data_IF_213388731371
#
_entry.id   IF_213388731371
#
_cell.length_a   1.000
_cell.length_b   1.000
_cell.length_c   1.000
_cell.angle_alpha   90.00
_cell.angle_beta   90.00
_cell.angle_gamma   90.00
#
_symmetry.space_group_name_H-M   'P 1'
#
loop_
_entity.id
_entity.type
_entity.pdbx_description
1 polymer ?
#
# COMPACT_ATOMS: atom_id res chain seq x y z
N UNK A 1 25.55 30.86 -1.11
CA UNK A 1 26.66 29.76 0.03
C UNK A 1 26.38 29.09 1.02
N UNK A 2 25.93 29.16 2.56
CA UNK A 2 25.64 28.69 3.47
C UNK A 2 24.34 27.71 2.86
N UNK A 3 23.52 28.34 2.13
CA UNK A 3 22.04 27.31 1.73
C UNK A 3 22.52 27.17 0.34
N UNK A 4 23.18 27.55 -0.95
CA UNK A 4 23.43 26.99 -1.57
C UNK A 4 24.53 24.91 -1.54
N UNK A 5 25.54 25.37 -0.54
CA UNK A 5 26.18 24.31 0.45
C UNK A 5 24.87 22.97 0.54
N UNK A 6 24.27 23.95 1.79
CA UNK A 6 22.73 22.76 2.00
C UNK A 6 22.45 21.95 1.21
N UNK A 7 21.84 23.27 -0.16
CA UNK A 7 21.20 22.42 -1.36
C UNK A 7 22.34 21.08 -1.64
N UNK A 8 23.39 21.54 -2.27
CA UNK A 8 24.06 20.46 -2.59
C UNK A 8 24.62 19.21 -2.01
N UNK A 9 24.76 19.45 -0.45
CA UNK A 9 24.60 18.19 0.62
C UNK A 9 23.41 17.53 0.65
N UNK A 10 22.43 17.87 0.12
CA UNK A 10 20.83 17.47 0.31
C UNK A 10 20.66 16.29 -1.48
N UNK A 11 21.20 17.48 -2.30
CA UNK A 11 21.10 16.51 -3.55
C UNK A 11 22.01 15.60 -3.89
N UNK A 12 23.47 15.52 -2.66
CA UNK A 12 23.95 14.38 -3.10
C UNK A 12 23.59 13.36 -1.56
N UNK A 13 22.85 13.37 -0.95
CA UNK A 13 22.48 12.75 -0.31
C UNK A 13 21.40 11.98 -0.95
N UNK A 14 20.69 12.73 -2.10
CA UNK A 14 19.22 12.14 -2.40
C UNK A 14 19.95 11.04 -3.81
N UNK A 15 20.99 11.93 -4.29
CA UNK A 15 21.62 10.89 -5.24
C UNK A 15 22.04 9.63 -4.81
N UNK A 16 22.55 9.73 -4.11
CA UNK A 16 23.53 8.73 -2.90
C UNK A 16 22.46 7.56 -2.36
N UNK A 17 20.41 7.88 -2.20
CA UNK A 17 20.03 7.35 -1.50
C UNK A 17 19.26 6.52 -2.83
N UNK A 18 18.97 7.45 -4.02
CA UNK A 18 18.74 6.43 -5.47
C UNK A 18 19.60 5.61 -5.87
N UNK A 19 20.44 6.32 -5.88
CA UNK A 19 21.67 4.68 -6.18
C UNK A 19 21.85 3.33 -5.50
N UNK A 20 21.89 3.80 -4.13
CA UNK A 20 21.94 2.68 -3.27
C UNK A 20 20.31 1.68 -2.67
N UNK A 21 19.28 2.59 -3.37
CA UNK A 21 18.15 2.04 -3.63
C UNK A 21 18.07 0.76 -4.48
N UNK A 22 18.45 1.56 -6.25
CA UNK A 22 18.64 0.47 -6.92
C UNK A 22 19.10 -0.56 -7.02
N UNK A 23 20.74 -0.34 -5.81
CA UNK A 23 21.64 -1.45 -6.22
C UNK A 23 21.17 -2.23 -5.10
N UNK A 24 19.79 -2.05 -3.97
CA UNK A 24 19.55 -2.79 -3.17
C UNK A 24 18.57 -3.77 -3.74
N UNK A 25 17.93 -3.49 -4.72
CA UNK A 25 16.86 -3.98 -5.40
C UNK A 25 17.81 -4.99 -6.61
N UNK A 26 18.79 -4.96 -6.72
CA UNK A 26 19.60 -5.83 -7.41
C UNK A 26 20.56 -6.91 -6.41
N UNK A 27 20.97 -6.45 -5.43
CA UNK A 27 21.27 -7.16 -4.76
C UNK A 27 20.92 -8.22 -3.58
N UNK A 28 19.21 -7.61 -3.71
CA UNK A 28 18.52 -8.53 -2.91
C UNK A 28 17.85 -10.14 -4.42
N UNK A 29 18.71 -9.71 -5.50
CA UNK A 29 18.42 -11.06 -6.55
C UNK A 29 19.40 -11.72 -6.51
N UNK A 30 20.56 -11.24 -5.78
CA UNK A 30 22.40 -11.67 -5.91
C UNK A 30 22.16 -12.21 -4.18
N UNK A 31 20.98 -12.73 -3.31
CA UNK A 31 21.32 -12.99 -1.57
C UNK A 31 21.91 -12.69 -1.14
N UNK A 32 22.79 -10.98 -1.41
CA UNK A 32 23.42 -10.08 -0.66
C UNK A 32 23.11 -9.25 0.61
N UNK A 33 22.61 -10.18 1.46
CA UNK A 33 21.17 -9.28 1.91
C UNK A 33 21.81 -8.53 2.87
N UNK A 34 23.14 -8.94 3.78
CA UNK A 34 23.50 -8.14 5.02
C UNK A 34 24.44 -7.00 4.40
N UNK A 35 24.91 -6.49 3.08
CA UNK A 35 25.45 -5.70 2.26
C UNK A 35 24.33 -4.57 2.27
N UNK A 36 22.86 -5.23 1.67
CA UNK A 36 21.81 -4.02 1.24
C UNK A 36 21.58 -3.30 2.81
N UNK A 37 21.38 -4.49 3.09
CA UNK A 37 20.32 -3.59 5.17
C UNK A 37 21.76 -2.81 5.63
N UNK A 38 23.27 -2.54 5.28
CA UNK A 38 24.34 -2.08 5.95
C UNK A 38 23.95 -0.95 4.87
N UNK A 39 23.72 -0.33 3.75
CA UNK A 39 23.51 0.36 2.60
C UNK A 39 22.02 1.48 3.13
N UNK A 40 21.21 0.63 3.39
CA UNK A 40 19.87 1.05 3.21
C UNK A 40 19.81 1.74 5.00
N UNK A 41 20.68 1.14 6.07
CA UNK A 41 20.43 1.79 7.48
C UNK A 41 21.96 2.82 7.03
N UNK A 42 22.47 2.91 6.08
CA UNK A 42 23.77 4.11 6.49
C UNK A 42 22.76 5.48 5.35
N UNK A 43 22.01 4.92 4.76
CA UNK A 43 20.94 6.12 3.85
C UNK A 43 20.43 6.38 4.64
N UNK A 44 19.49 5.86 5.38
CA UNK A 44 18.59 6.19 6.55
C UNK A 44 19.47 7.33 7.71
N UNK A 45 20.33 6.97 7.95
CA UNK A 45 21.39 8.22 9.07
C UNK A 45 21.46 9.25 8.20
N UNK A 46 22.43 9.20 6.66
CA UNK A 46 22.20 10.64 5.82
C UNK A 46 21.23 11.04 6.02
N UNK A 47 19.94 10.46 5.13
CA UNK A 47 18.80 11.69 4.84
C UNK A 47 18.04 11.73 6.36
N UNK A 48 18.57 11.07 7.27
CA UNK A 48 17.60 11.70 8.71
C UNK A 48 18.06 13.17 9.28
N UNK A 49 19.41 13.50 8.31
CA UNK A 49 20.55 14.57 8.88
C UNK A 49 19.19 15.99 7.98
N UNK A 50 18.91 15.35 7.40
CA UNK A 50 17.93 16.69 6.49
C UNK A 50 16.54 15.59 6.35
N UNK A 51 15.99 15.05 7.59
CA UNK A 51 14.65 15.07 7.62
C UNK A 51 13.82 15.96 7.67
N UNK A 52 14.33 17.50 8.31
CA UNK A 52 12.49 18.43 7.91
C UNK A 52 12.46 18.81 6.74
N UNK A 53 13.45 18.24 5.96
CA UNK A 53 13.71 19.13 4.32
C UNK A 53 11.96 18.40 3.74
N UNK A 54 11.16 18.92 3.00
CA UNK A 54 10.32 18.25 2.32
C UNK A 54 10.47 17.23 1.20
N UNK A 55 12.03 17.35 0.21
CA UNK A 55 12.43 17.22 -0.48
C UNK A 55 13.06 15.75 0.09
N UNK A 56 13.52 15.91 1.15
CA UNK A 56 14.16 13.90 1.74
C UNK A 56 12.83 13.40 1.98
N UNK A 57 11.61 13.98 2.50
CA UNK A 57 10.66 12.84 3.04
C UNK A 57 10.49 11.33 2.39
N UNK A 58 9.91 11.98 0.81
CA UNK A 58 9.70 10.75 -0.15
C UNK A 58 10.84 9.88 0.07
N UNK A 59 11.73 9.69 -0.04
CA UNK A 59 13.37 9.57 -0.36
C UNK A 59 13.42 8.31 0.76
N UNK A 60 13.03 9.16 2.30
CA UNK A 60 13.32 8.53 3.73
C UNK A 60 12.58 7.40 3.75
N UNK A 61 11.29 7.66 3.22
CA UNK A 61 10.04 6.94 3.35
C UNK A 61 10.22 5.62 2.82
N UNK A 62 11.16 5.82 1.18
CA UNK A 62 11.08 4.71 0.38
C UNK A 62 12.00 3.92 0.86
N UNK A 63 13.13 3.99 1.11
CA UNK A 63 14.33 3.59 2.21
C UNK A 63 13.96 2.84 3.49
N UNK A 64 13.22 3.49 4.41
CA UNK A 64 12.44 2.69 5.32
C UNK A 64 11.50 1.27 4.85
N UNK A 65 10.90 2.07 3.17
CA UNK A 65 10.00 0.87 2.98
C UNK A 65 10.75 -0.77 2.14
N UNK A 66 12.05 -0.32 1.97
CA UNK A 66 12.66 -1.19 1.36
C UNK A 66 14.21 -2.20 2.30
N UNK A 67 13.98 -1.15 3.70
CA UNK A 67 14.94 -2.00 4.92
C UNK A 67 13.44 -2.96 5.50
N UNK A 68 12.57 -2.31 5.59
CA UNK A 68 11.80 -3.33 5.91
C UNK A 68 11.30 -4.35 5.81
N UNK A 69 10.98 -3.94 4.09
CA UNK A 69 10.48 -5.39 3.36
C UNK A 69 11.87 -6.41 3.24
N UNK A 70 12.79 -5.93 3.13
CA UNK A 70 14.29 -6.83 3.37
C UNK A 70 13.80 -7.47 4.78
N UNK A 71 14.18 -7.18 5.80
CA UNK A 71 14.15 -7.53 7.07
C UNK A 71 12.88 -8.52 7.31
N UNK A 72 11.65 -8.34 6.77
CA UNK A 72 10.23 -8.96 6.77
C UNK A 72 11.07 -10.22 5.87
N UNK A 73 11.52 -10.17 4.86
CA UNK A 73 12.15 -11.47 4.02
C UNK A 73 13.05 -11.85 4.69
N UNK A 74 14.11 -11.65 5.50
CA UNK A 74 14.99 -12.41 6.03
C UNK A 74 14.31 -13.01 7.69
N UNK A 75 13.00 -12.74 8.00
CA UNK A 75 12.50 -13.40 9.32
C UNK A 75 13.06 -12.38 10.20
N UNK A 76 13.39 -11.34 10.27
CA UNK A 76 13.53 -9.81 11.25
C UNK A 76 12.35 -9.23 11.44
N UNK A 77 11.23 -10.19 11.23
CA UNK A 77 9.88 -9.41 11.26
C UNK A 77 8.87 -8.21 11.48
N UNK A 78 9.72 -8.41 13.49
CA UNK A 78 9.43 -6.98 14.16
C UNK A 78 10.16 -6.11 13.81
N UNK A 79 11.57 -5.81 13.72
CA UNK A 79 12.03 -5.30 13.02
C UNK A 79 11.68 -4.16 11.65
N UNK A 80 11.28 -5.43 10.61
CA UNK A 80 10.66 -4.63 9.52
C UNK A 80 9.68 -4.48 9.40
N UNK A 81 8.67 -4.36 10.57
CA UNK A 81 7.11 -4.20 10.72
C UNK A 81 7.27 -2.73 10.82
N UNK A 82 8.36 -2.66 12.12
CA UNK A 82 8.62 -1.15 12.79
C UNK A 82 9.13 -0.47 11.93
N UNK A 83 9.97 -0.62 10.70
CA UNK A 83 10.16 0.81 9.50
C UNK A 83 9.54 0.67 8.36
N UNK A 84 8.48 0.00 8.50
CA UNK A 84 7.70 -0.14 7.28
C UNK A 84 6.52 1.11 7.81
N UNK A 85 6.23 0.70 9.19
CA UNK A 85 5.28 1.40 9.81
C UNK A 85 5.82 3.02 10.42
N UNK A 86 7.34 3.66 10.29
CA UNK A 86 7.67 4.34 10.30
C UNK A 86 7.21 5.33 9.08
N UNK A 87 7.72 4.48 7.67
CA UNK A 87 7.35 5.36 6.63
C UNK A 87 5.67 5.68 6.50
N UNK A 88 4.97 4.28 7.02
CA UNK A 88 3.64 5.32 6.47
C UNK A 88 2.89 6.21 7.39
N UNK A 89 3.17 6.21 8.77
CA UNK A 89 3.26 6.65 10.26
C UNK A 89 3.87 8.32 9.67
N UNK A 90 5.39 8.53 9.94
CA UNK A 90 5.80 9.99 9.65
C UNK A 90 5.91 10.35 8.32
N UNK A 91 5.50 9.23 7.12
CA UNK A 91 5.89 9.97 5.83
C UNK A 91 4.62 9.91 5.28
N UNK A 92 3.72 9.39 5.91
CA UNK A 92 2.64 8.75 4.72
C UNK A 92 1.61 9.97 3.72
N UNK A 93 2.23 11.14 4.32
CA UNK A 93 1.64 12.57 3.22
C UNK A 93 2.18 12.28 1.76
N UNK A 94 3.50 12.39 2.22
CA UNK A 94 4.43 12.17 1.01
C UNK A 94 4.39 11.41 0.08
N UNK A 95 4.11 9.98 0.57
CA UNK A 95 4.19 9.04 -0.28
C UNK A 95 2.91 8.97 -1.97
N UNK A 96 3.97 8.66 -2.49
CA UNK A 96 2.47 8.61 -3.61
C UNK A 96 2.28 7.23 -3.73
N UNK A 97 0.97 6.82 -4.17
CA UNK A 97 0.18 5.31 -4.59
C UNK A 97 0.70 4.29 -4.49
N UNK A 98 1.67 4.29 -5.20
CA UNK A 98 2.64 3.11 -5.35
C UNK A 98 3.09 2.34 -4.35
N UNK A 99 3.96 3.54 -3.55
CA UNK A 99 4.71 3.08 -2.39
C UNK A 99 3.82 2.98 -1.44
N UNK A 100 2.84 3.26 -1.09
CA UNK A 100 1.64 3.43 -0.20
C UNK A 100 0.96 1.80 -0.27
N UNK A 101 0.99 1.17 -1.84
CA UNK A 101 0.62 0.11 -2.12
C UNK A 101 1.75 -0.32 -1.29
N UNK A 102 3.00 -0.46 -1.69
CA UNK A 102 3.98 -1.62 -1.43
C UNK A 102 4.28 -1.39 0.01
N UNK A 103 3.87 -0.50 0.72
CA UNK A 103 4.20 -0.48 2.09
C UNK A 103 3.25 -1.17 2.97
N UNK A 104 2.01 -1.43 2.38
CA UNK A 104 0.72 -2.11 3.23
C UNK A 104 1.31 -3.58 2.93
N UNK A 105 1.17 -3.99 1.46
CA UNK A 105 1.42 -5.06 1.13
C UNK A 105 3.15 -5.66 1.55
N UNK A 106 3.84 -5.23 2.12
CA UNK A 106 5.27 -5.82 3.26
C UNK A 106 4.36 -5.18 4.40
N UNK A 107 3.89 -4.78 5.20
CA UNK A 107 2.93 -4.76 6.37
C UNK A 107 2.13 -6.24 6.83
N UNK A 108 1.88 -6.91 5.58
CA UNK A 108 0.47 -7.60 5.27
C UNK A 108 1.10 -9.08 5.12
N UNK A 109 2.56 -8.97 4.64
CA UNK A 109 3.23 -10.34 4.84
C UNK A 109 3.75 -10.19 5.91
N UNK A 110 4.49 -9.25 6.86
CA UNK A 110 5.05 -8.86 7.87
C UNK A 110 3.99 -9.78 8.86
N UNK A 111 2.51 -8.93 9.33
CA UNK A 111 1.88 -9.40 10.24
C UNK A 111 1.22 -10.88 9.70
N UNK A 112 1.26 -11.40 8.62
CA UNK A 112 0.88 -12.95 8.25
C UNK A 112 2.22 -13.71 8.69
N UNK A 113 3.77 -13.64 8.96
CA UNK A 113 4.33 -14.25 9.26
C UNK A 113 4.45 -14.04 10.70
N UNK A 114 4.12 -13.32 11.49
CA UNK A 114 3.27 -13.18 12.95
C UNK A 114 2.09 -14.12 13.61
N UNK A 115 1.26 -14.09 11.94
CA UNK A 115 -0.36 -14.68 12.73
C UNK A 115 -0.82 -13.64 13.47
N UNK A 116 -0.69 -12.47 13.02
CA UNK A 116 -1.11 -11.21 14.07
C UNK A 116 -2.49 -10.84 12.55
N UNK A 117 -3.88 -10.58 13.30
CA UNK A 117 -4.73 -10.10 12.52
C UNK A 117 -4.68 -8.60 11.88
N UNK A 118 -3.99 -8.01 11.86
CA UNK A 118 -3.66 -6.90 10.92
C UNK A 118 -3.18 -7.41 9.83
N UNK A 119 -2.68 -8.53 9.37
CA UNK A 119 -2.28 -8.97 8.04
C UNK A 119 -3.22 -8.57 7.08
N UNK A 120 -4.75 -9.40 7.67
CA UNK A 120 -6.14 -9.25 6.86
C UNK A 120 -6.52 -7.34 6.28
N UNK A 121 -6.08 -6.41 6.96
CA UNK A 121 -6.48 -5.34 7.10
C UNK A 121 -5.34 -4.62 6.38
N UNK A 122 -3.95 -5.02 6.35
CA UNK A 122 -2.79 -4.81 5.23
C UNK A 122 -3.13 -4.95 3.89
N UNK A 123 -3.76 -6.52 3.65
CA UNK A 123 -3.96 -7.02 2.05
C UNK A 123 -5.08 -6.49 1.99
N UNK A 124 -6.06 -5.97 2.43
CA UNK A 124 -7.47 -5.17 2.17
C UNK A 124 -7.14 -3.75 1.50
N UNK A 125 -6.46 -2.81 2.28
CA UNK A 125 -5.66 -1.61 2.05
C UNK A 125 -4.73 -1.62 0.28
N UNK A 126 -3.62 -2.69 0.88
CA UNK A 126 -3.03 -3.02 -0.69
C UNK A 126 -3.73 -3.09 -1.80
N UNK A 127 -4.91 -3.93 -1.46
CA UNK A 127 -5.99 -4.49 -3.00
C UNK A 127 -6.42 -3.08 -3.51
N UNK A 128 -7.45 -2.40 -2.31
CA UNK A 128 -7.94 -1.34 -2.80
C UNK A 128 -6.88 0.33 -3.29
N UNK A 129 -5.52 0.01 -3.08
CA UNK A 129 -4.89 1.02 -3.92
C UNK A 129 -4.46 0.55 -5.13
N UNK A 130 -3.76 -1.10 -5.11
CA UNK A 130 -3.62 -1.25 -6.24
C UNK A 130 -5.08 -1.35 -7.66
N UNK A 131 -6.11 -1.39 -6.93
CA UNK A 131 -7.25 -1.05 -7.97
C UNK A 131 -7.47 0.20 -7.74
N UNK A 132 -7.30 0.99 -7.48
CA UNK A 132 -6.86 2.74 -7.38
C UNK A 132 -5.73 2.70 -9.02
N UNK A 133 -4.28 2.07 -8.63
CA UNK A 133 -3.89 2.52 -9.49
C UNK A 133 -4.32 1.89 -10.97
N UNK A 134 -4.61 0.40 -10.74
CA UNK A 134 -5.11 0.46 -12.19
C UNK A 134 -5.94 1.50 -12.71
N UNK A 135 -6.80 1.86 -11.99
CA UNK A 135 -8.30 3.03 -12.71
C UNK A 135 -7.76 4.13 -12.94
N UNK A 136 -6.78 4.73 -12.45
CA UNK A 136 -6.03 5.67 -12.62
C UNK A 136 -4.85 5.82 -13.34
N UNK A 137 -4.35 4.97 -14.13
CA UNK A 137 -3.21 4.99 -14.67
C UNK A 137 -3.02 3.58 -15.43
N UNK A 138 -4.25 2.63 -15.64
CA UNK A 138 -4.14 1.58 -16.26
C UNK A 138 -3.03 0.13 -15.76
N UNK A 139 -2.20 0.88 -14.84
CA UNK A 139 -1.52 -0.56 -14.34
C UNK A 139 -1.75 -1.91 -13.85
N UNK A 140 -1.18 -2.67 -14.74
CA UNK A 140 -1.75 -4.09 -14.78
C UNK A 140 -0.65 -4.93 -13.72
N UNK A 141 -0.21 -4.83 -12.60
CA UNK A 141 1.20 -4.93 -12.11
C UNK A 141 0.90 -5.49 -10.56
N UNK A 142 -0.70 -5.36 -9.89
CA UNK A 142 -0.62 -6.37 -8.62
C UNK A 142 -2.17 -6.63 -9.27
N UNK A 143 -2.08 -8.53 -8.97
CA UNK A 143 -3.52 -8.82 -9.03
C UNK A 143 -4.60 -8.40 -7.56
N UNK A 144 -5.13 -7.32 -7.72
CA UNK A 144 -5.97 -6.67 -6.28
C UNK A 144 -6.80 -7.93 -5.72
N UNK A 145 -7.61 -8.56 -7.14
CA UNK A 145 -8.54 -9.84 -6.33
C UNK A 145 -7.89 -10.40 -5.65
N UNK A 146 -6.38 -11.46 -5.84
CA UNK A 146 -5.73 -11.70 -4.88
C UNK A 146 -5.21 -11.24 -3.77
N UNK A 147 -5.01 -10.33 -3.89
CA UNK A 147 -4.97 -9.45 -2.35
C UNK A 147 -6.40 -9.21 -2.00
N UNK A 148 -7.65 -8.81 -2.06
CA UNK A 148 -8.45 -8.93 -1.96
C UNK A 148 -8.92 -10.74 -1.06
N UNK A 149 -8.78 -11.58 -1.79
CA UNK A 149 -9.05 -12.98 -1.42
C UNK A 149 -8.27 -13.12 -0.14
N UNK A 150 -6.73 -12.64 0.03
CA UNK A 150 -5.88 -13.21 0.51
C UNK A 150 -6.40 -11.97 2.37
N UNK A 151 -7.20 -11.16 2.25
CA UNK A 151 -7.77 -10.01 3.17
C UNK A 151 -9.33 -11.21 3.80
N UNK A 152 -9.74 -11.56 2.84
CA UNK A 152 -10.82 -12.38 3.50
C UNK A 152 -10.86 -13.45 3.94
N UNK A 153 -9.67 -13.95 3.51
CA UNK A 153 -9.13 -15.41 3.96
C UNK A 153 -8.37 -15.27 5.52
N UNK A 154 -7.61 -14.06 5.64
CA UNK A 154 -7.22 -13.67 6.96
C UNK A 154 -7.97 -12.74 7.83
N UNK A 155 -9.40 -12.56 7.80
CA UNK A 155 -9.61 -11.60 8.50
C UNK A 155 -10.53 -12.59 9.43
N UNK A 156 -10.08 -11.68 10.86
CA UNK A 156 -10.77 -12.70 12.38
C UNK A 156 -12.29 -11.60 12.29
N UNK A 157 -12.69 -10.79 11.84
CA UNK A 157 -13.97 -9.93 11.78
C UNK A 157 -14.65 -10.15 10.39
N UNK A 158 -15.45 -10.74 10.49
CA UNK A 158 -16.58 -10.70 9.64
C UNK A 158 -17.20 -9.29 8.79
N UNK A 159 -16.97 -8.30 9.56
CA UNK A 159 -17.09 -6.99 8.99
C UNK A 159 -15.77 -7.36 7.68
N UNK A 160 -14.53 -6.80 8.33
CA UNK A 160 -13.49 -6.74 7.45
C UNK A 160 -13.82 -8.07 6.29
N UNK A 161 -14.07 -8.94 6.53
CA UNK A 161 -13.98 -10.18 5.71
C UNK A 161 -15.12 -10.26 4.50
N UNK A 162 -16.43 -9.10 5.38
CA UNK A 162 -17.20 -8.52 4.44
C UNK A 162 -17.28 -8.09 3.09
N UNK A 163 -16.43 -6.95 3.96
CA UNK A 163 -15.80 -5.68 2.74
C UNK A 163 -15.04 -6.01 2.01
N UNK A 164 -13.59 -6.65 2.35
CA UNK A 164 -13.11 -7.32 1.50
C UNK A 164 -13.76 -8.74 0.27
N UNK A 165 -14.59 -9.65 0.97
CA UNK A 165 -15.31 -10.35 0.00
C UNK A 165 -16.18 -9.29 -1.20
N UNK A 166 -16.76 -7.71 -0.68
CA UNK A 166 -17.96 -7.77 -1.52
C UNK A 166 -16.89 -7.07 -2.55
N UNK A 167 -16.04 -5.98 -1.91
CA UNK A 167 -15.16 -5.45 -3.03
C UNK A 167 -14.53 -6.08 -4.05
N UNK A 168 -13.98 -7.47 -4.14
CA UNK A 168 -13.80 -8.50 -4.54
C UNK A 168 -14.66 -8.67 -5.66
N UNK A 169 -16.09 -8.63 -5.12
CA UNK A 169 -17.09 -9.73 -6.19
C UNK A 169 -17.10 -8.39 -6.92
N UNK A 170 -17.59 -7.52 -6.73
CA UNK A 170 -17.61 -5.81 -7.31
C UNK A 170 -17.05 -5.58 -8.44
N UNK A 171 -15.59 -5.53 -8.28
CA UNK A 171 -14.73 -5.64 -9.18
C UNK A 171 -14.57 -7.11 -10.17
N UNK A 172 -14.83 -8.18 -9.58
CA UNK A 172 -14.79 -9.42 -10.52
C UNK A 172 -15.95 -9.10 -11.49
N UNK A 173 -17.38 -8.62 -10.75
CA UNK A 173 -18.68 -8.42 -11.74
C UNK A 173 -18.11 -6.97 -12.91
N UNK A 174 -17.82 -6.08 -12.47
CA UNK A 174 -17.53 -5.14 -13.69
C UNK A 174 -16.57 -5.57 -14.68
N UNK A 175 -15.19 -5.86 -14.41
CA UNK A 175 -14.31 -5.49 -14.76
C UNK A 175 -13.53 -7.37 -15.82
N UNK A 176 -14.59 -8.57 -14.72
CA UNK A 176 -13.93 -9.92 -15.37
C UNK A 176 -15.22 -10.99 -16.04
N UNK A 177 -16.75 -10.06 -16.63
CA UNK A 177 -17.49 -10.62 -16.35
C UNK A 177 -18.35 -12.10 -16.25
N UNK A 178 -17.79 -12.53 -14.62
CA UNK A 178 -17.84 -13.64 -13.89
C UNK A 178 -19.63 -14.05 -13.83
N UNK A 179 -20.33 -13.74 -14.75
CA UNK A 179 -21.94 -13.70 -14.82
C UNK A 179 -22.34 -12.96 -13.26
N UNK A 180 -21.48 -12.64 -12.29
CA UNK A 180 -22.33 -11.90 -11.02
C UNK A 180 -23.48 -11.71 -11.56
N UNK A 181 -24.87 -12.03 -11.40
CA UNK A 181 -25.94 -11.27 -11.33
C UNK A 181 -26.12 -10.25 -10.29
N UNK A 182 -25.95 -10.95 -8.83
CA UNK A 182 -26.24 -9.65 -7.65
C UNK A 182 -25.05 -10.34 -6.71
N UNK A 183 -24.69 -9.20 -6.01
CA UNK A 183 -23.43 -9.34 -4.96
C UNK A 183 -24.41 -9.93 -3.95
N UNK A 184 -23.41 -10.58 -3.08
CA UNK A 184 -23.98 -11.49 -1.61
C UNK A 184 -24.50 -10.80 -0.88
N UNK A 185 -25.48 -11.09 -0.21
CA UNK A 185 -26.01 -10.20 1.19
C UNK A 185 -25.18 -11.19 2.49
N UNK A 186 -23.96 -10.46 3.00
CA UNK A 186 -23.53 -10.96 4.21
C UNK A 186 -22.95 -9.79 4.68
N UNK A 187 -22.59 -10.66 6.51
CA UNK A 187 -22.23 -9.01 7.20
C UNK A 187 -21.25 -8.51 6.98
N UNK A 188 -21.02 -7.06 6.81
CA UNK A 188 -20.02 -6.01 6.48
C UNK A 188 -19.83 -5.19 6.99
N UNK A 189 -18.71 -4.40 7.39
CA UNK A 189 -18.37 -3.10 7.28
C UNK A 189 -19.16 -2.15 6.40
N UNK A 190 -18.64 -0.52 6.95
CA UNK A 190 -18.55 0.30 6.39
C UNK A 190 -18.82 0.27 4.64
N UNK A 191 -17.58 -0.17 4.13
CA UNK A 191 -17.49 -0.69 2.47
C UNK A 191 -18.09 -1.62 2.56
N UNK A 192 -18.80 -2.37 2.73
CA UNK A 192 -19.30 -3.51 2.30
C UNK A 192 -20.68 -3.01 2.04
N UNK A 193 -21.22 -2.14 3.01
CA UNK A 193 -22.12 -1.60 3.12
C UNK A 193 -22.32 -0.74 1.72
N UNK A 194 -21.51 0.70 1.91
CA UNK A 194 -21.69 1.46 0.37
C UNK A 194 -21.63 0.41 -0.63
N UNK A 195 -20.93 -0.42 -0.98
CA UNK A 195 -20.71 -1.26 -2.08
C UNK A 195 -22.57 -1.80 -2.62
N UNK A 196 -22.86 -2.49 -1.10
CA UNK A 196 -24.28 -3.39 -1.55
C UNK A 196 -25.35 -2.00 -1.99
N UNK A 197 -25.28 -1.14 -1.48
CA UNK A 197 -26.25 0.56 -1.61
C UNK A 197 -25.78 0.47 -3.17
N UNK A 198 -25.07 1.26 -3.63
CA UNK A 198 -24.25 1.30 -5.00
C UNK A 198 -25.09 0.11 -5.81
N UNK A 199 -24.62 -1.02 -5.63
CA UNK A 199 -25.33 -2.17 -6.54
C UNK A 199 -27.15 -2.30 -6.64
N UNK A 200 -27.68 -1.24 -5.41
CA UNK A 200 -29.11 -1.10 -5.89
C UNK A 200 -29.34 0.77 -6.44
N UNK A 201 -28.51 0.78 -7.05
CA UNK A 201 -28.51 2.22 -7.43
C UNK A 201 -28.82 3.61 -6.74
N UNK A 202 -28.28 3.30 -5.42
CA UNK A 202 -28.72 4.22 -4.54
C UNK A 202 -27.53 5.09 -4.51
N UNK A 203 -28.15 6.75 -4.22
CA UNK A 203 -26.71 7.61 -4.28
C UNK A 203 -25.81 7.11 -3.26
N UNK A 204 -24.71 7.47 -3.28
CA UNK A 204 -23.38 7.89 -2.67
C UNK A 204 -23.67 8.85 -1.24
N UNK A 205 -23.64 8.46 -0.03
CA UNK A 205 -23.25 9.36 0.66
C UNK A 205 -22.09 8.85 1.90
N UNK A 206 -21.03 9.53 1.87
CA UNK A 206 -20.19 9.11 2.21
C UNK A 206 -18.61 9.79 2.28
N UNK A 207 -17.75 11.07 2.86
CA UNK A 207 -16.85 11.47 2.54
C UNK A 207 -15.74 10.90 2.44
N UNK A 208 -14.82 11.50 1.14
CA UNK A 208 -13.58 10.68 0.99
C UNK A 208 -12.37 11.72 1.23
N UNK A 209 -11.91 11.05 2.32
CA UNK A 209 -10.67 11.21 3.23
C UNK A 209 -9.38 10.61 3.23
N UNK A 210 -9.13 9.49 2.64
CA UNK A 210 -7.98 8.55 2.20
C UNK A 210 -8.50 8.30 0.51
N UNK A 211 -7.27 7.62 0.13
CA UNK A 211 -6.99 6.89 -1.34
C UNK A 211 -7.83 5.82 -1.17
N UNK A 212 -8.19 5.12 0.17
CA UNK A 212 -8.94 3.87 -0.29
C UNK A 212 -10.21 4.23 -0.11
N UNK A 213 -11.25 5.63 0.30
CA UNK A 213 -11.85 6.03 0.36
C UNK A 213 -12.21 6.12 -1.06
N UNK A 214 -11.01 6.98 -2.33
CA UNK A 214 -11.11 7.01 -3.31
C UNK A 214 -11.07 5.82 -4.30
N UNK A 215 -10.44 4.85 -4.25
CA UNK A 215 -11.20 3.43 -4.07
C UNK A 215 -12.13 3.09 -4.43
N UNK A 216 -13.12 2.93 -3.53
CA UNK A 216 -13.78 2.71 -2.75
C UNK A 216 -15.12 3.75 -3.75
N UNK A 217 -14.81 5.04 -4.10
CA UNK A 217 -15.68 5.90 -4.92
C UNK A 217 -15.20 5.35 -5.86
N UNK A 218 -14.17 5.38 -6.84
CA UNK A 218 -14.09 4.61 -8.19
C UNK A 218 -15.53 3.34 -8.41
N UNK A 219 -14.67 2.66 -7.73
CA UNK A 219 -15.85 1.08 -7.62
C UNK A 219 -17.08 1.13 -7.82
N UNK A 220 -17.45 2.04 -6.64
CA UNK A 220 -19.62 2.72 -6.77
C UNK A 220 -19.83 2.94 -7.59
N UNK A 221 -19.03 3.77 -8.01
CA UNK A 221 -19.22 4.14 -9.48
C UNK A 221 -19.86 3.77 -10.35
N UNK A 222 -18.82 2.77 -11.03
CA UNK A 222 -18.93 2.19 -12.35
C UNK A 222 -19.96 1.63 -11.61
N UNK A 223 -20.34 0.51 -10.11
CA UNK A 223 -21.50 -0.37 -10.17
C UNK A 223 -22.68 0.34 -9.98
N UNK A 224 -22.75 1.94 -10.17
CA UNK A 224 -23.76 2.34 -9.79
C UNK A 224 -24.56 2.58 -11.46
N UNK A 225 -23.67 2.85 -12.13
CA UNK A 225 -24.19 3.22 -13.46
C UNK A 225 -24.03 4.74 -13.78
N UNK A 226 -23.73 5.28 -12.80
CA UNK A 226 -23.69 6.71 -13.29
C UNK A 226 -22.30 7.02 -13.41
N UNK A 227 -21.76 6.75 -14.54
CA UNK A 227 -20.61 7.42 -15.19
C UNK A 227 -20.53 8.76 -15.77
N UNK A 228 -19.43 9.32 -15.64
CA UNK A 228 -19.18 10.65 -16.41
C UNK A 228 -19.59 11.03 -17.73
#
# INVERSE_FOLDING_TARGET
IKKELAKKNIEEAISFAMTLNNLGVLYRKMRKYEEVEKCYRKVIRVLSEFKEKEEVKSHLASVFNNLGSLLVEQGKVAEGIHYLNKAINEYGKYLDLELKMKINLALAKGFEKLKDEKSSLHYFKAGLLSYLLFREYGMQSVNFIHLLEKAEKLADSEELKGDAKLTRLAILKLYYDRKIKELPKVKCGKIGEIILRAEKGKKRDFEVSSDEDRAILYLVTDLSGFGF
#
